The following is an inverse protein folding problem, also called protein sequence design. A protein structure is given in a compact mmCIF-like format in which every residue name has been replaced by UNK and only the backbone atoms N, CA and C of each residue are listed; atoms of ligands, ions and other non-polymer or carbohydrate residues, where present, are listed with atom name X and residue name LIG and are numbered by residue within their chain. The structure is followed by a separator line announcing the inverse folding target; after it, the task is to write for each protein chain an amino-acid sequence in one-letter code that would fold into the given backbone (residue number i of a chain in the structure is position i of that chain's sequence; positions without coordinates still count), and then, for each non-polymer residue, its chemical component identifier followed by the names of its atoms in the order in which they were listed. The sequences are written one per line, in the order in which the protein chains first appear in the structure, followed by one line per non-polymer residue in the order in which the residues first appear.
data_IF_345477030854
#
_entry.id   IF_345477030854
#
_cell.length_a   1.000
_cell.length_b   1.000
_cell.length_c   1.000
_cell.angle_alpha   90.00
_cell.angle_beta   90.00
_cell.angle_gamma   90.00
#
_symmetry.space_group_name_H-M   'P 1'
#
loop_
_entity.id
_entity.type
_entity.pdbx_description
1 polymer ?
#
# COMPACT_ATOMS: atom_id res chain seq x y z
N UNK A 1 -5.61 3.50 -1.18
CA UNK A 1 -6.55 2.55 -0.94
C UNK A 1 -5.90 2.41 0.32
N UNK A 2 -4.91 1.50 0.76
CA UNK A 2 -4.65 0.79 1.71
C UNK A 2 -4.74 2.25 3.35
N UNK A 3 -4.34 2.61 3.33
CA UNK A 3 -4.25 3.43 4.71
C UNK A 3 -5.42 3.84 4.73
N UNK A 4 -7.00 3.74 4.05
CA UNK A 4 -8.26 4.21 4.38
C UNK A 4 -8.80 2.75 5.00
N UNK A 5 -8.32 1.75 4.48
CA UNK A 5 -8.96 0.41 4.69
C UNK A 5 -8.34 -0.20 6.28
N UNK A 6 -6.80 -0.17 6.69
CA UNK A 6 -6.21 -0.12 7.62
C UNK A 6 -6.74 0.09 9.04
N UNK A 7 -6.70 1.98 8.86
CA UNK A 7 -6.95 2.69 9.87
C UNK A 7 -8.00 2.23 10.99
N UNK A 8 -9.04 2.13 10.56
CA UNK A 8 -10.39 1.44 11.41
C UNK A 8 -9.45 0.39 12.87
N UNK A 9 -8.18 -0.49 12.01
CA UNK A 9 -7.82 -1.33 13.17
C UNK A 9 -6.71 -1.12 14.30
N UNK A 10 -6.19 0.48 14.27
CA UNK A 10 -5.41 1.26 15.18
C UNK A 10 -5.44 1.42 16.05
N UNK A 11 -5.20 0.79 17.37
CA UNK A 11 -5.55 1.14 18.60
C UNK A 11 -5.79 2.96 18.93
N UNK A 12 -6.44 3.08 20.05
CA UNK A 12 -6.48 4.52 20.61
C UNK A 12 -6.03 5.06 21.89
N UNK A 13 -5.05 4.02 22.37
CA UNK A 13 -4.61 3.70 23.58
C UNK A 13 -3.21 4.15 23.24
N UNK A 14 -2.85 5.32 23.81
CA UNK A 14 -1.88 6.19 23.50
C UNK A 14 -0.13 5.22 24.59
N UNK A 15 -0.77 4.35 25.73
CA UNK A 15 0.22 3.08 25.98
C UNK A 15 1.13 2.62 25.10
N UNK A 16 0.39 2.51 24.38
CA UNK A 16 0.87 1.24 22.73
C UNK A 16 1.32 2.09 21.60
N UNK A 17 1.71 3.18 21.90
CA UNK A 17 2.22 3.66 20.68
C UNK A 17 2.81 3.36 19.52
N UNK A 18 3.04 2.04 19.62
CA UNK A 18 3.51 1.21 18.30
C UNK A 18 2.56 0.63 17.24
N UNK A 19 0.90 0.50 18.16
CA UNK A 19 -0.65 0.21 17.43
C UNK A 19 -1.15 1.39 17.31
N UNK A 20 -0.75 2.48 17.50
CA UNK A 20 -2.06 3.79 17.21
C UNK A 20 -1.95 4.20 15.78
N UNK A 21 -0.55 3.69 15.14
CA UNK A 21 -0.12 4.01 13.89
C UNK A 21 -1.36 2.94 12.96
N UNK A 22 -0.45 2.86 11.72
CA UNK A 22 -0.35 2.06 10.39
C UNK A 22 0.92 1.32 9.68
N UNK A 23 1.26 0.61 10.42
CA UNK A 23 3.04 0.16 9.85
C UNK A 23 2.34 -0.06 8.24
N UNK A 24 3.79 0.19 7.31
CA UNK A 24 3.99 0.90 5.89
C UNK A 24 5.01 -0.19 5.87
N UNK A 25 5.10 -1.32 5.05
CA UNK A 25 6.49 -2.18 4.42
C UNK A 25 6.48 -2.10 2.80
N UNK A 26 7.33 -1.49 2.27
CA UNK A 26 7.42 -1.17 0.89
C UNK A 26 8.21 -2.47 0.60
N UNK A 27 8.07 -3.26 -0.68
CA UNK A 27 9.06 -4.25 -1.01
C UNK A 27 9.13 -4.03 -2.68
N UNK A 28 10.05 -4.59 -3.76
CA UNK A 28 10.13 -3.76 -4.99
C UNK A 28 8.75 -3.20 -5.76
N UNK A 29 8.08 -4.16 -5.45
CA UNK A 29 6.59 -3.57 -6.29
C UNK A 29 5.36 -3.42 -5.78
N UNK A 30 5.63 -4.09 -4.55
CA UNK A 30 4.63 -4.33 -3.90
C UNK A 30 4.75 -2.99 -2.17
N UNK A 31 3.39 -2.63 -1.93
CA UNK A 31 3.11 -2.03 -0.19
C UNK A 31 2.33 -2.97 0.63
N UNK A 32 2.73 -3.08 1.93
CA UNK A 32 1.66 -3.48 2.80
C UNK A 32 1.43 -2.64 3.68
N UNK A 33 0.15 -2.22 3.98
CA UNK A 33 -0.14 -1.90 4.89
C UNK A 33 -0.74 -2.56 6.27
N UNK A 34 -0.56 -2.29 7.51
CA UNK A 34 -0.51 -3.25 8.41
C UNK A 34 -1.36 -2.24 10.09
N UNK A 35 -2.60 -2.67 10.76
CA UNK A 35 -2.76 -1.93 11.85
C UNK A 35 -3.40 -3.06 12.66
N UNK A 36 -3.18 -3.37 13.68
CA UNK A 36 -3.70 -3.62 15.15
C UNK A 36 -4.24 -3.18 16.05
N UNK A 37 -5.46 -3.41 17.05
CA UNK A 37 -5.30 -2.77 17.85
C UNK A 37 -5.43 -4.09 19.29
N UNK A 38 -4.93 -5.26 19.10
CA UNK A 38 -5.43 -6.62 19.81
C UNK A 38 -6.84 -6.89 19.57
N UNK A 39 -7.36 -6.65 19.38
CA UNK A 39 -8.46 -7.45 18.80
C UNK A 39 -8.60 -7.76 17.48
N UNK A 40 -8.59 -6.54 16.82
CA UNK A 40 -8.57 -6.65 15.36
C UNK A 40 -7.35 -6.47 14.53
N UNK A 41 -6.96 -7.60 13.81
CA UNK A 41 -6.04 -6.94 12.37
C UNK A 41 -6.49 -6.68 10.98
N UNK A 42 -6.04 -5.64 10.43
CA UNK A 42 -6.40 -5.10 9.40
C UNK A 42 -5.21 -5.25 8.26
N UNK A 43 -4.81 -5.91 6.97
CA UNK A 43 -3.64 -5.96 6.25
C UNK A 43 -4.22 -6.15 4.86
N UNK A 44 -3.46 -4.77 4.34
CA UNK A 44 -3.66 -4.38 3.04
C UNK A 44 -2.70 -4.44 2.01
N UNK A 45 -2.37 -5.82 0.64
CA UNK A 45 -1.57 -5.67 -0.20
C UNK A 45 -1.45 -4.71 -1.18
N UNK A 46 -1.04 -3.88 -1.97
CA UNK A 46 -0.92 -3.60 -3.12
C UNK A 46 0.03 -3.51 -3.97
N UNK A 47 -0.44 -3.57 -5.15
CA UNK A 47 1.14 -3.35 -6.21
C UNK A 47 1.59 -2.26 -6.51
N UNK A 48 2.87 -1.66 -6.49
CA UNK A 48 3.45 -0.61 -6.71
C UNK A 48 3.43 -0.37 -8.18
N UNK A 49 2.39 0.15 -8.89
CA UNK A 49 2.86 0.84 -10.31
C UNK A 49 3.99 1.57 -10.80
N UNK A 50 4.74 1.26 -10.96
CA UNK A 50 5.75 2.64 -11.74
C UNK A 50 4.74 3.04 -12.58
N UNK A 51 4.58 4.59 -13.10
CA UNK A 51 4.34 5.22 -14.47
C UNK A 51 5.38 5.07 -15.42
N UNK A 52 6.25 4.16 -15.10
CA UNK A 52 6.90 4.27 -16.74
C UNK A 52 6.74 3.64 -17.68
N UNK A 53 6.23 2.43 -17.27
CA UNK A 53 5.47 1.45 -17.94
C UNK A 53 4.56 1.25 -19.30
N UNK A 54 3.93 2.55 -19.07
CA UNK A 54 3.03 3.23 -19.98
C UNK A 54 3.17 4.20 -21.14
N UNK A 55 4.82 4.08 -21.21
CA UNK A 55 5.45 4.79 -22.77
C UNK A 55 5.76 3.80 -24.10
N UNK A 56 6.35 2.65 -23.37
CA UNK A 56 6.92 1.90 -24.66
C UNK A 56 6.09 1.44 -25.85
N UNK A 57 4.40 1.08 -25.32
CA UNK A 57 3.62 0.78 -26.05
C UNK A 57 3.04 1.75 -27.62
N UNK A 58 3.66 3.19 -26.96
CA UNK A 58 2.88 3.88 -28.20
C UNK A 58 4.00 4.34 -29.06
N UNK A 59 5.23 3.70 -29.02
CA UNK A 59 6.12 4.43 -30.19
C UNK A 59 6.34 3.06 -31.08
N UNK A 60 5.66 2.03 -30.69
CA UNK A 60 5.98 0.46 -31.62
C UNK A 60 4.95 0.86 -32.93
N UNK A 61 3.59 1.60 -32.47
CA UNK A 61 2.96 1.29 -33.71
C UNK A 61 3.32 2.44 -34.85
N UNK A 62 4.06 3.33 -34.61
CA UNK A 62 4.30 4.21 -35.59
C UNK A 62 5.57 4.25 -36.62
N UNK A 63 6.32 2.96 -36.21
CA UNK A 63 7.06 2.47 -36.87
C UNK A 63 6.86 1.25 -37.83
N UNK A 64 5.78 0.90 -37.98
CA UNK A 64 5.09 0.08 -38.98
C UNK A 64 4.09 0.08 -39.78
N UNK A 65 3.78 1.79 -39.92
CA UNK A 65 2.52 2.13 -40.83
C UNK A 65 3.47 2.92 -42.32
#
# INVERSE_FOLDING_TARGET
RGLKTTLFATASDETRLVLTGVRLTLEAERVEFAATNGKSLAIVKDSIHTNGDKQELSNNKKAKS
#
